data_IF_900483193962
#
_entry.id   IF_900483193962
#
_cell.length_a   1.000
_cell.length_b   1.000
_cell.length_c   1.000
_cell.angle_alpha   90.00
_cell.angle_beta   90.00
_cell.angle_gamma   90.00
#
_symmetry.space_group_name_H-M   'P 1'
#
loop_
_entity.id
_entity.type
_entity.pdbx_description
1 polymer ?
#
# COMPACT_ATOMS: atom_id res chain seq x y z
N UNK A 1 -28.50 13.65 24.52
CA UNK A 1 -27.86 12.20 24.26
C UNK A 1 -27.10 11.56 22.78
N UNK A 2 -25.69 12.11 23.42
CA UNK A 2 -25.01 12.78 22.22
C UNK A 2 -23.38 12.80 22.55
N UNK A 3 -22.82 12.03 23.88
CA UNK A 3 -21.76 12.44 23.99
C UNK A 3 -20.97 10.80 25.02
N UNK A 4 -21.34 9.54 23.95
CA UNK A 4 -21.57 8.00 24.39
C UNK A 4 -20.70 7.47 22.95
N UNK A 5 -20.75 8.44 22.15
CA UNK A 5 -20.25 8.19 21.05
C UNK A 5 -18.52 8.16 20.43
N UNK A 6 -18.66 9.32 20.91
CA UNK A 6 -16.42 9.68 21.19
C UNK A 6 -15.52 8.59 22.30
N UNK A 7 -16.23 8.38 22.87
CA UNK A 7 -15.19 7.18 23.81
C UNK A 7 -15.18 5.52 23.15
N UNK A 8 -15.87 5.41 22.27
CA UNK A 8 -15.55 4.23 21.69
C UNK A 8 -15.14 4.22 20.35
N UNK A 9 -14.75 5.18 20.00
CA UNK A 9 -14.60 5.32 18.43
C UNK A 9 -13.27 5.45 19.48
N UNK A 10 -13.01 6.27 19.99
CA UNK A 10 -10.95 6.89 20.72
C UNK A 10 -10.93 5.48 21.05
N UNK A 11 -11.68 4.66 22.12
CA UNK A 11 -10.76 3.24 22.24
C UNK A 11 -10.80 2.30 21.16
N UNK A 12 -11.37 2.19 20.36
CA UNK A 12 -10.78 1.43 19.02
C UNK A 12 -10.07 1.61 18.75
N UNK A 13 -9.72 3.02 18.60
CA UNK A 13 -8.29 4.15 17.75
C UNK A 13 -7.32 3.63 18.58
N UNK A 14 -7.24 3.85 20.01
CA UNK A 14 -5.97 3.48 20.18
C UNK A 14 -5.52 2.21 20.26
N UNK A 15 -6.44 0.94 20.26
CA UNK A 15 -6.24 -0.32 20.29
C UNK A 15 -5.85 -0.95 18.72
N UNK A 16 -6.37 0.09 17.72
CA UNK A 16 -5.70 -0.14 16.55
C UNK A 16 -4.13 0.47 16.45
N UNK A 17 -3.91 1.85 16.96
CA UNK A 17 -2.86 2.21 17.29
C UNK A 17 -1.53 1.50 17.07
N UNK A 18 -2.01 0.76 19.47
CA UNK A 18 -1.23 -0.51 19.54
C UNK A 18 -0.94 -1.58 18.87
N UNK A 19 -1.89 -2.25 18.43
CA UNK A 19 -1.71 -3.30 17.44
C UNK A 19 -1.08 -2.91 16.18
N UNK A 20 -1.15 -2.01 15.24
CA UNK A 20 -0.08 -1.61 14.17
C UNK A 20 1.18 -1.26 14.89
N UNK A 21 1.51 -0.51 15.90
CA UNK A 21 3.33 -0.53 16.94
C UNK A 21 3.62 -1.58 16.77
N UNK A 22 2.77 -2.59 17.70
CA UNK A 22 3.02 -3.64 17.93
C UNK A 22 3.62 -4.89 16.60
N UNK A 23 2.64 -5.10 15.75
CA UNK A 23 2.87 -5.39 14.33
C UNK A 23 4.00 -5.05 13.69
N UNK A 24 4.17 -3.52 13.84
CA UNK A 24 5.63 -2.52 13.51
C UNK A 24 7.20 -3.54 14.21
N UNK A 25 6.67 -3.55 15.28
CA UNK A 25 7.54 -4.32 15.97
C UNK A 25 8.18 -5.81 15.85
N UNK A 26 7.25 -6.54 15.26
CA UNK A 26 6.89 -8.08 14.99
C UNK A 26 7.16 -8.08 13.73
N UNK A 27 7.09 -7.22 12.64
CA UNK A 27 7.65 -6.96 11.09
C UNK A 27 8.49 -7.50 10.94
N UNK A 28 8.84 -8.46 10.37
CA UNK A 28 10.40 -9.32 10.03
C UNK A 28 11.14 -8.72 9.53
N UNK A 29 12.70 -8.64 9.83
CA UNK A 29 13.51 -7.24 8.92
C UNK A 29 13.61 -7.79 7.30
N UNK A 30 12.87 -8.66 6.62
CA UNK A 30 12.79 -8.87 5.50
C UNK A 30 12.10 -7.82 5.03
N UNK A 31 11.15 -7.01 5.69
CA UNK A 31 10.91 -5.76 4.90
C UNK A 31 11.65 -4.89 5.50
N UNK A 32 12.90 -3.98 5.60
CA UNK A 32 13.69 -2.84 6.36
C UNK A 32 14.20 -2.77 4.93
N UNK A 33 14.68 -3.59 3.88
CA UNK A 33 15.11 -3.45 2.46
C UNK A 33 14.53 -2.53 1.31
N UNK A 34 15.22 -1.45 1.31
CA UNK A 34 14.22 -0.57 0.31
C UNK A 34 13.60 -1.07 -1.32
N UNK A 35 14.66 -1.88 -1.48
CA UNK A 35 14.39 -2.82 -2.26
C UNK A 35 13.18 -3.86 -2.62
N UNK A 36 12.85 -4.67 -1.21
CA UNK A 36 11.56 -5.26 -1.72
C UNK A 36 10.08 -4.40 -1.12
N UNK A 37 10.21 -3.06 -0.94
CA UNK A 37 9.31 -1.93 -0.59
C UNK A 37 8.84 -1.48 -2.02
N UNK A 38 9.55 -1.39 -2.65
CA UNK A 38 9.41 -0.73 -4.32
C UNK A 38 9.20 -1.67 -5.14
N UNK A 39 9.64 -3.07 -4.92
CA UNK A 39 9.21 -4.27 -5.97
C UNK A 39 7.83 -4.81 -5.14
N UNK A 40 7.30 -4.46 -3.71
CA UNK A 40 6.13 -4.74 -3.39
C UNK A 40 5.34 -4.00 -3.86
N UNK A 41 5.75 -2.41 -3.74
CA UNK A 41 4.49 -1.12 -4.51
C UNK A 41 4.36 -1.33 -6.37
N UNK A 42 5.82 -1.81 -7.01
CA UNK A 42 5.75 -2.04 -8.30
C UNK A 42 4.42 -3.28 -8.74
N UNK A 43 4.47 -4.37 -7.78
CA UNK A 43 3.82 -5.25 -8.12
C UNK A 43 2.42 -4.88 -8.15
N UNK A 44 1.78 -4.47 -6.85
CA UNK A 44 0.66 -3.55 -6.35
C UNK A 44 0.42 -2.80 -7.88
N UNK A 45 1.50 -2.04 -8.43
CA UNK A 45 0.89 -0.82 -9.63
C UNK A 45 0.78 -1.97 -11.14
N UNK A 46 1.20 -3.31 -10.90
CA UNK A 46 0.64 -3.95 -11.71
C UNK A 46 -0.78 -4.47 -12.15
N UNK A 47 -1.09 -4.51 -10.65
CA UNK A 47 -1.84 -5.40 -10.08
C UNK A 47 -3.04 -4.34 -10.84
N UNK A 48 -3.41 -2.89 -10.42
CA UNK A 48 -3.60 -2.01 -10.77
C UNK A 48 -4.16 -1.55 -11.95
N UNK A 49 -3.31 -1.78 -12.88
CA UNK A 49 -3.64 -1.79 -14.07
C UNK A 49 -4.51 -3.59 -14.67
N UNK A 50 -4.38 -4.30 -14.25
CA UNK A 50 -5.67 -5.31 -14.56
C UNK A 50 -6.53 -4.88 -14.81
N UNK A 51 -7.89 -4.12 -13.89
CA UNK A 51 -9.07 -3.77 -14.30
C UNK A 51 -9.06 -2.59 -15.39
N UNK A 52 -8.15 -2.28 -15.78
CA UNK A 52 -8.01 -1.58 -17.68
C UNK A 52 -8.09 -2.01 -18.67
N UNK A 53 -6.73 -3.24 -18.36
CA UNK A 53 -6.77 -3.89 -19.46
C UNK A 53 -8.33 -4.86 -19.69
N UNK A 54 -8.90 -5.47 -18.60
CA UNK A 54 -10.51 -6.24 -18.68
C UNK A 54 -11.31 -5.21 -19.09
N UNK A 55 -11.52 -3.89 -18.71
CA UNK A 55 -12.27 -2.86 -19.44
C UNK A 55 -12.17 -2.58 -20.65
N UNK A 56 -11.10 -2.62 -21.08
CA UNK A 56 -10.18 -2.42 -22.61
C UNK A 56 -10.72 -3.65 -23.27
N UNK A 57 -10.55 -4.77 -23.12
CA UNK A 57 -11.00 -6.24 -23.36
C UNK A 57 -12.26 -6.78 -23.54
N UNK A 58 -12.86 -6.17 -22.15
CA UNK A 58 -14.41 -6.29 -22.54
C UNK A 58 -15.06 -5.06 -23.53
N UNK A 59 -14.41 -3.98 -23.74
CA UNK A 59 -15.24 -2.71 -24.72
C UNK A 59 -14.93 -3.44 -26.05
N UNK A 60 -13.89 -4.20 -26.61
CA UNK A 60 -13.15 -4.67 -27.69
C UNK A 60 -14.34 -5.93 -28.47
N UNK A 61 -14.12 -6.89 -27.77
CA UNK A 61 -14.93 -7.95 -27.60
C UNK A 61 -16.58 -7.76 -27.24
N UNK A 62 -16.88 -7.62 -28.30
CA UNK A 62 -18.64 -7.61 -28.07
C UNK A 62 -19.31 -8.68 -27.31
N UNK A 63 -20.48 -8.73 -26.82
CA UNK A 63 -21.32 -9.37 -25.64
C UNK A 63 -21.10 -10.56 -25.91
N UNK A 64 -20.35 -11.45 -25.33
CA UNK A 64 -20.09 -13.09 -24.98
C UNK A 64 -20.02 -13.32 -23.78
N UNK A 65 -20.31 -14.62 -23.97
CA UNK A 65 -20.19 -15.55 -22.45
C UNK A 65 -18.96 -15.49 -22.02
N UNK A 66 -18.08 -16.16 -22.89
CA UNK A 66 -16.69 -15.95 -22.50
C UNK A 66 -16.17 -14.92 -22.18
N UNK A 67 -16.79 -13.90 -22.61
CA UNK A 67 -16.11 -12.04 -21.81
C UNK A 67 -16.56 -12.40 -20.76
N UNK A 68 -17.67 -12.32 -19.86
CA UNK A 68 -18.58 -12.57 -18.62
C UNK A 68 -17.38 -13.66 -17.94
N UNK A 69 -16.66 -15.11 -18.11
CA UNK A 69 -15.95 -15.74 -17.48
C UNK A 69 -14.06 -15.02 -17.20
N UNK A 70 -13.92 -14.06 -18.53
CA UNK A 70 -13.07 -13.65 -18.40
C UNK A 70 -12.73 -12.18 -16.77
N UNK A 71 -14.01 -11.69 -17.15
CA UNK A 71 -14.03 -10.52 -16.41
C UNK A 71 -13.80 -11.00 -15.02
N UNK A 72 -14.61 -12.09 -14.69
CA UNK A 72 -14.91 -12.58 -13.09
C UNK A 72 -13.55 -13.46 -12.84
N UNK A 73 -13.09 -14.23 -13.80
CA UNK A 73 -11.23 -14.44 -13.64
C UNK A 73 -10.21 -13.38 -13.40
N UNK A 74 -10.54 -12.35 -13.91
CA UNK A 74 -9.64 -11.22 -13.48
C UNK A 74 -9.97 -10.43 -12.43
N UNK A 75 -11.18 -10.06 -11.79
CA UNK A 75 -11.75 -9.85 -10.83
C UNK A 75 -11.10 -10.53 -9.85
N UNK A 76 -11.28 -12.10 -9.54
CA UNK A 76 -11.19 -12.96 -8.56
C UNK A 76 -9.69 -12.76 -8.33
N UNK A 77 -8.79 -12.98 -9.44
CA UNK A 77 -7.08 -12.51 -9.00
C UNK A 77 -7.12 -11.67 -8.71
N UNK A 78 -7.46 -10.55 -8.86
CA UNK A 78 -7.34 -8.87 -8.49
C UNK A 78 -7.54 -9.05 -6.99
N UNK A 79 -8.92 -9.43 -6.88
CA UNK A 79 -9.56 -9.90 -4.93
C UNK A 79 -8.28 -10.43 -4.15
N UNK A 80 -8.02 -12.08 -4.77
CA UNK A 80 -6.84 -12.61 -4.32
C UNK A 80 -5.28 -11.94 -3.91
N UNK A 81 -4.63 -11.02 -5.48
CA UNK A 81 -3.32 -10.70 -5.53
C UNK A 81 -3.72 -9.28 -4.63
N UNK A 82 -4.66 -8.82 -4.63
CA UNK A 82 -4.84 -6.93 -4.45
C UNK A 82 -4.83 -6.65 -2.91
N UNK A 83 -5.90 -7.87 -2.61
CA UNK A 83 -6.23 -7.69 -0.98
C UNK A 83 -5.44 -7.99 0.08
N UNK A 84 -4.33 -8.67 -0.23
CA UNK A 84 -3.38 -9.44 0.33
C UNK A 84 -2.16 -7.83 0.41
N UNK A 85 -1.90 -7.33 -1.01
CA UNK A 85 -1.15 -6.76 -1.72
C UNK A 85 -1.19 -5.04 -0.43
N UNK A 86 -2.74 -4.70 -0.79
CA UNK A 86 -3.07 -3.57 -0.07
C UNK A 86 -2.72 -3.89 1.66
N UNK A 87 -3.22 -4.88 2.34
CA UNK A 87 -3.19 -4.76 3.49
C UNK A 87 -1.28 -4.83 4.23
N UNK A 88 -0.58 -5.74 2.97
CA UNK A 88 0.61 -5.58 3.37
C UNK A 88 1.52 -3.98 3.25
N UNK A 89 1.12 -3.50 2.25
CA UNK A 89 1.07 -2.00 2.41
C UNK A 89 0.53 -1.33 3.19
N UNK A 90 -0.13 -1.09 4.13
CA UNK A 90 -0.69 -0.81 5.30
C UNK A 90 0.51 -1.03 6.12
N UNK A 91 0.68 -2.45 6.50
CA UNK A 91 1.36 -2.79 7.69
C UNK A 91 2.82 -2.01 7.56
N UNK A 92 3.26 -2.33 6.14
CA UNK A 92 4.93 -1.58 5.78
C UNK A 92 5.03 -0.26 5.80
N UNK A 93 3.87 0.45 6.04
CA UNK A 93 3.40 2.04 5.52
C UNK A 93 2.94 2.11 7.08
N UNK A 94 2.98 1.19 8.41
CA UNK A 94 3.15 1.48 9.53
C UNK A 94 1.43 2.18 9.99
N UNK A 95 0.75 2.34 9.27
CA UNK A 95 -0.49 2.98 9.16
C UNK A 95 -0.25 4.28 9.51
N UNK A 96 0.63 4.50 8.84
CA UNK A 96 0.81 6.02 8.46
C UNK A 96 -0.24 6.95 7.44
N UNK A 97 -0.96 6.27 6.92
CA UNK A 97 -2.07 6.27 6.21
C UNK A 97 -3.41 6.33 6.27
N UNK A 98 -3.42 5.36 7.20
CA UNK A 98 -4.67 5.26 8.23
C UNK A 98 -5.00 5.92 9.79
N UNK A 99 -3.55 6.34 10.43
CA UNK A 99 -3.31 7.06 11.73
C UNK A 99 -4.10 8.18 11.80
N UNK A 100 -4.76 8.46 12.96
CA UNK A 100 -5.31 9.92 13.28
C UNK A 100 -3.92 10.94 13.56
N UNK A 101 -4.68 12.29 12.63
CA UNK A 101 -3.52 13.68 12.73
C UNK A 101 -2.92 13.39 14.02
N UNK A 102 -3.26 13.21 15.02
CA UNK A 102 -2.77 13.72 16.37
C UNK A 102 -1.59 12.41 16.74
N UNK A 103 -1.50 11.23 16.09
CA UNK A 103 -0.53 10.43 16.27
C UNK A 103 0.71 10.54 15.39
N UNK A 104 0.68 11.71 14.46
CA UNK A 104 1.95 12.01 13.50
C UNK A 104 2.42 13.02 13.91
N UNK A 105 3.62 12.80 13.71
CA UNK A 105 4.79 14.11 13.60
C UNK A 105 4.64 14.58 12.11
N UNK A 106 4.59 16.15 12.63
CA UNK A 106 4.40 16.83 11.38
C UNK A 106 5.47 16.75 9.95
N UNK A 107 6.87 15.58 10.09
CA UNK A 107 7.53 15.28 9.20
C UNK A 107 6.30 14.34 8.47
N UNK A 108 5.99 13.45 9.06
CA UNK A 108 4.49 12.27 8.30
C UNK A 108 3.56 12.77 8.21
N UNK A 109 2.70 13.88 8.66
CA UNK A 109 1.57 14.71 7.97
C UNK A 109 2.03 15.00 6.75
N UNK A 110 3.20 16.01 7.04
CA UNK A 110 3.88 16.67 5.30
C UNK A 110 3.52 15.66 4.13
N UNK A 111 4.30 14.74 4.15
CA UNK A 111 4.76 12.99 3.85
C UNK A 111 3.25 12.96 3.03
N UNK A 112 2.48 12.40 4.02
CA UNK A 112 1.54 12.47 3.82
C UNK A 112 0.55 12.85 2.63
N UNK A 113 0.53 14.59 2.75
CA UNK A 113 -0.07 15.10 2.27
C UNK A 113 0.34 15.41 0.66
N UNK A 114 1.64 15.64 1.06
CA UNK A 114 2.09 15.12 -0.79
C UNK A 114 1.84 13.86 -1.52
N UNK A 115 2.06 13.02 -0.52
CA UNK A 115 1.36 11.64 -1.34
C UNK A 115 0.14 11.74 -1.55
N UNK A 116 -1.04 12.28 -0.79
CA UNK A 116 -2.49 12.40 -1.23
C UNK A 116 -2.49 13.82 -2.47
N UNK A 117 -1.40 14.57 -2.36
CA UNK A 117 -1.79 15.98 -3.14
C UNK A 117 -1.32 14.84 -4.59
N UNK A 118 0.04 14.13 -4.76
CA UNK A 118 0.25 13.22 -6.19
C UNK A 118 -0.78 12.09 -6.84
N UNK A 119 -1.61 11.64 -5.68
CA UNK A 119 -2.66 10.37 -6.08
C UNK A 119 -4.26 11.42 -6.55
N UNK A 120 -4.55 12.49 -5.59
CA UNK A 120 -5.10 13.27 -6.22
C UNK A 120 -4.80 13.71 -7.79
N UNK A 121 -4.13 14.17 -8.44
CA UNK A 121 -3.54 14.45 -9.69
C UNK A 121 -3.32 13.11 -10.36
N UNK A 122 -3.09 12.23 -10.48
CA UNK A 122 -2.81 10.98 -10.67
C UNK A 122 -4.32 10.76 -10.83
N UNK A 123 -5.46 10.90 -10.12
CA UNK A 123 -6.78 10.26 -10.20
C UNK A 123 -7.28 11.67 -11.08
N UNK A 124 -7.46 12.95 -10.74
CA UNK A 124 -7.65 13.59 -12.00
C UNK A 124 -7.67 13.38 -12.92
N UNK A 125 -5.55 13.12 -13.69
CA UNK A 125 -5.38 12.88 -15.11
C UNK A 125 -6.23 11.54 -15.24
N UNK A 126 -6.42 10.61 -14.61
CA UNK A 126 -7.24 9.48 -14.90
C UNK A 126 -8.47 9.98 -15.63
N UNK A 127 -9.04 10.69 -14.72
CA UNK A 127 -10.84 11.25 -15.46
C UNK A 127 -10.89 11.60 -16.04
N UNK A 128 -9.86 12.58 -16.22
CA UNK A 128 -9.81 13.73 -17.96
C UNK A 128 -9.50 12.55 -19.12
N UNK A 129 -8.41 11.63 -18.81
CA UNK A 129 -8.28 10.21 -19.82
C UNK A 129 -9.58 9.75 -19.88
N UNK A 130 -9.96 8.90 -19.29
CA UNK A 130 -11.08 8.37 -19.22
C UNK A 130 -12.37 8.98 -20.09
N UNK A 131 -12.51 10.52 -19.76
CA UNK A 131 -13.27 11.32 -20.41
C UNK A 131 -12.89 11.46 -21.76
N UNK A 132 -12.48 11.68 -22.10
CA UNK A 132 -11.48 12.18 -23.41
C UNK A 132 -11.42 10.57 -24.23
N UNK A 133 -11.35 9.65 -24.25
CA UNK A 133 -11.16 8.11 -24.46
C UNK A 133 -12.70 8.21 -25.04
N UNK A 134 -13.87 8.11 -23.90
CA UNK A 134 -15.53 8.14 -24.39
C UNK A 134 -15.63 9.13 -25.07
N UNK A 135 -15.58 10.37 -24.77
CA UNK A 135 -15.83 11.33 -25.97
C UNK A 135 -15.43 11.00 -27.32
N UNK A 136 -14.25 10.37 -27.62
CA UNK A 136 -13.79 10.05 -29.07
C UNK A 136 -14.26 8.88 -29.41
N UNK A 137 -14.30 8.46 -28.38
CA UNK A 137 -15.57 6.49 -29.25
C UNK A 137 -16.72 7.24 -29.86
N UNK A 138 -17.81 7.95 -29.17
CA UNK A 138 -18.99 8.18 -29.23
C UNK A 138 -18.86 9.39 -31.04
N UNK A 139 -17.43 9.79 -31.29
CA UNK A 139 -17.46 10.58 -32.30
C UNK A 139 -18.02 9.63 -33.76
N UNK A 140 -17.20 8.15 -33.55
CA UNK A 140 -16.92 7.34 -34.36
C UNK A 140 -18.13 6.49 -35.22
N UNK A 141 -19.31 5.83 -34.11
CA UNK A 141 -20.32 5.01 -34.28
C UNK A 141 -21.37 5.64 -33.37
N UNK A 142 -22.89 4.70 -33.32
CA UNK A 142 -23.51 4.54 -33.00
C UNK A 142 -23.44 3.59 -31.66
N UNK A 143 -22.26 3.45 -31.47
CA UNK A 143 -21.43 3.03 -30.51
C UNK A 143 -21.75 3.04 -29.15
N UNK A 144 -22.79 2.14 -28.77
CA UNK A 144 -23.08 1.97 -27.34
C UNK A 144 -21.68 1.34 -26.51
N UNK A 145 -21.24 2.01 -25.91
CA UNK A 145 -20.37 1.59 -24.25
C UNK A 145 -21.47 0.26 -23.65
N UNK A 146 -20.85 -1.10 -23.77
CA UNK A 146 -21.12 -2.20 -23.34
C UNK A 146 -21.36 -2.16 -21.70
N UNK A 147 -22.45 -2.15 -20.64
CA UNK A 147 -22.45 -1.82 -19.76
C UNK A 147 -21.59 -2.21 -18.82
N UNK A 148 -21.07 -3.68 -18.68
CA UNK A 148 -19.82 -4.40 -18.72
C UNK A 148 -18.62 -3.71 -18.38
N UNK A 149 -18.60 -2.89 -19.57
CA UNK A 149 -17.10 -2.03 -19.74
C UNK A 149 -17.15 -0.43 -19.08
N UNK A 150 -18.16 -0.04 -18.84
CA UNK A 150 -18.34 1.01 -17.85
C UNK A 150 -18.62 1.01 -16.25
N UNK A 151 -19.25 -0.06 -16.19
CA UNK A 151 -18.90 -0.79 -14.90
C UNK A 151 -17.70 -0.86 -14.59
N UNK A 152 -16.46 -2.01 -15.17
CA UNK A 152 -15.25 -2.14 -14.88
C UNK A 152 -14.52 -0.62 -15.49
N UNK A 153 -14.58 0.35 -15.43
CA UNK A 153 -13.87 1.31 -15.85
C UNK A 153 -14.22 2.32 -14.95
N UNK A 154 -15.67 2.42 -14.24
CA UNK A 154 -16.10 3.03 -12.84
C UNK A 154 -15.19 2.24 -11.13
N UNK A 155 -15.11 0.88 -11.77
CA UNK A 155 -14.68 0.18 -10.78
C UNK A 155 -12.92 0.30 -10.56
N UNK A 156 -12.46 0.47 -11.81
CA UNK A 156 -10.96 0.61 -11.94
C UNK A 156 -10.87 1.95 -11.51
N UNK A 157 -11.58 2.84 -11.68
CA UNK A 157 -11.14 4.56 -10.93
C UNK A 157 -11.22 3.86 -9.50
N UNK A 158 -12.20 3.78 -8.85
CA UNK A 158 -12.55 3.81 -7.78
C UNK A 158 -11.53 2.94 -6.78
N UNK A 159 -11.00 1.71 -7.36
CA UNK A 159 -9.48 1.01 -6.90
C UNK A 159 -8.46 1.82 -7.10
N UNK A 160 -8.51 2.49 -8.31
CA UNK A 160 -6.97 3.33 -8.52
C UNK A 160 -7.19 4.40 -7.48
N UNK A 161 -8.46 5.07 -7.32
CA UNK A 161 -8.78 6.41 -6.27
C UNK A 161 -7.95 5.99 -4.65
N UNK A 162 -8.06 4.24 -4.46
CA UNK A 162 -8.08 4.27 -2.65
C UNK A 162 -6.50 3.44 -3.04
N UNK A 163 -6.06 3.09 -4.02
CA UNK A 163 -4.82 2.47 -3.88
C UNK A 163 -3.77 3.45 -3.89
N UNK A 164 -3.86 4.07 -5.02
CA UNK A 164 -2.85 5.08 -5.10
C UNK A 164 -1.85 5.76 -4.52
N UNK A 165 -2.62 6.46 -3.53
CA UNK A 165 -2.21 7.17 -2.07
C UNK A 165 -1.16 6.15 -1.36
N UNK A 166 -1.43 4.98 -1.28
CA UNK A 166 -0.84 4.33 -0.45
C UNK A 166 0.32 3.56 -1.07
N UNK A 167 0.37 2.91 -2.56
CA UNK A 167 1.50 2.79 -3.72
C UNK A 167 2.54 3.79 -3.46
N UNK A 168 2.08 5.27 -3.79
CA UNK A 168 2.54 6.48 -3.29
C UNK A 168 3.79 6.52 -1.59
N UNK A 169 2.74 6.16 -1.20
CA UNK A 169 3.22 6.64 0.46
C UNK A 169 4.26 4.95 0.46
N UNK A 170 3.79 3.97 -0.24
CA UNK A 170 4.73 3.15 0.14
C UNK A 170 5.94 3.18 -0.76
N UNK A 171 6.05 3.27 -1.95
CA UNK A 171 7.09 3.39 -3.00
C UNK A 171 8.37 4.76 -2.01
N UNK A 172 7.81 6.12 -1.41
CA UNK A 172 8.40 7.00 -1.30
C UNK A 172 9.23 6.95 0.48
N UNK A 173 8.51 6.02 1.27
CA UNK A 173 9.04 5.27 2.49
C UNK A 173 10.50 5.50 3.10
N UNK A 174 11.13 6.40 3.99
CA UNK A 174 12.60 6.29 3.86
C UNK A 174 12.58 5.01 4.33
N UNK A 175 14.04 4.53 4.74
CA UNK A 175 15.16 3.93 5.00
C UNK A 175 14.62 3.89 6.49
N UNK A 176 14.60 3.37 7.57
CA UNK A 176 14.49 3.48 8.82
C UNK A 176 16.00 3.39 9.10
N UNK A 177 16.16 3.74 10.06
CA UNK A 177 17.75 4.11 10.93
C UNK A 177 17.98 2.78 10.52
N UNK A 178 19.71 2.37 10.60
CA UNK A 178 19.71 1.13 10.93
C UNK A 178 19.57 0.38 12.64
N UNK A 179 19.39 -0.64 12.81
CA UNK A 179 18.84 -1.02 14.03
C UNK A 179 20.55 -0.59 15.23
N UNK A 180 20.68 -0.39 15.68
CA UNK A 180 22.19 -0.37 16.48
C UNK A 180 22.39 -1.50 17.52
N UNK A 181 22.14 -2.82 17.17
CA UNK A 181 22.00 -3.75 17.67
C UNK A 181 22.05 -5.24 17.29
N UNK A 182 23.82 -4.88 16.77
CA UNK A 182 24.42 -6.24 16.46
C UNK A 182 25.88 -6.08 16.98
N UNK A 183 25.81 -4.87 18.60
CA UNK A 183 27.05 -5.18 19.46
C UNK A 183 26.49 -5.74 20.62
N UNK A 184 26.44 -7.03 20.73
CA UNK A 184 26.50 -7.54 22.09
C UNK A 184 27.34 -9.09 21.25
N UNK A 185 28.31 -9.66 21.29
CA UNK A 185 28.96 -10.81 21.84
C UNK A 185 30.36 -10.68 21.75
N UNK A 186 30.91 -9.90 22.36
CA UNK A 186 32.45 -9.61 22.72
C UNK A 186 33.18 -8.64 23.66
N UNK A 187 32.62 -8.65 24.61
CA UNK A 187 33.12 -8.30 26.34
C UNK A 187 32.35 -9.37 27.38
N UNK A 188 33.67 -10.13 27.92
CA UNK A 188 34.00 -10.81 29.19
C UNK A 188 34.70 -11.76 29.00
N UNK A 189 35.46 -12.48 28.48
CA UNK A 189 36.48 -13.42 28.98
C UNK A 189 37.78 -13.14 29.91
N UNK A 190 37.78 -13.35 31.71
CA UNK A 190 39.30 -13.40 31.57
C UNK A 190 40.03 -11.94 31.77
N UNK A 191 39.68 -11.12 33.11
CA UNK A 191 40.47 -10.59 34.21
C UNK A 191 40.77 -11.70 34.86
N UNK A 192 41.82 -12.28 34.81
CA UNK A 192 42.48 -13.14 36.06
C UNK A 192 43.65 -14.08 35.26
N UNK A 193 44.88 -13.06 34.86
CA UNK A 193 46.40 -13.90 35.08
C UNK A 193 47.38 -12.62 35.84
N UNK A 194 46.79 -11.92 37.16
CA UNK A 194 47.96 -11.10 37.47
C UNK A 194 48.21 -12.14 38.74
N UNK A 195 48.62 -13.21 39.13
CA UNK A 195 49.49 -13.40 40.24
C UNK A 195 49.91 -14.88 40.13
N UNK A 196 51.02 -15.06 39.00
CA UNK A 196 52.35 -16.21 38.93
C UNK A 196 53.21 -15.91 38.08
N UNK A 197 54.13 -14.97 38.20
CA UNK A 197 55.33 -15.09 37.77
C UNK A 197 56.06 -14.61 39.34
N UNK A 198 56.24 -14.85 40.05
CA UNK A 198 56.72 -14.45 41.31
C UNK A 198 57.52 -15.47 42.00
N UNK A 199 58.22 -16.65 41.23
CA UNK A 199 58.75 -17.83 41.74
C UNK A 199 59.58 -18.63 40.29
N UNK A 200 60.72 -18.18 39.86
CA UNK A 200 61.64 -19.16 39.72
C UNK A 200 62.69 -19.23 38.91
N UNK A 201 63.75 -18.86 39.99
CA UNK A 201 65.53 -19.04 39.58
C UNK A 201 65.98 -17.32 38.71
#
# INVERSE_FOLDING_TARGET
>A
MSDQDGGWRERAERRRAERITELAGRAPGRFAARRNRRLLAGAAGALLLLPWVDAAVSWLIAPSDTAVYVNLVVLAAMAVGGVPAYNRMITVTRGTTSLDERYLDERQVAERLRAFRVAHRGTTAMIIAVGVTIMLAERGRDAHVPAAANFLMVFAMLVMHIALPLIIATWRQPDPPPDDGDEEDGDGDSVTRDADQGAEH
#
